data_IF_520243068169
#
_entry.id   IF_520243068169
#
_cell.length_a   1.000
_cell.length_b   1.000
_cell.length_c   1.000
_cell.angle_alpha   90.00
_cell.angle_beta   90.00
_cell.angle_gamma   90.00
#
_symmetry.space_group_name_H-M   'P 1'
#
loop_
_entity.id
_entity.type
_entity.pdbx_description
1 polymer ?
#
# COMPACT_ATOMS: atom_id res chain seq x y z
N UNK A 1 27.73 27.56 -68.93
CA UNK A 1 28.22 27.11 -68.34
C UNK A 1 29.00 25.69 -68.14
N UNK A 2 30.11 25.96 -67.41
CA UNK A 2 31.36 24.55 -67.61
C UNK A 2 30.52 22.97 -67.44
N UNK A 3 31.15 22.54 -67.99
CA UNK A 3 30.99 21.04 -67.83
C UNK A 3 30.71 20.21 -66.50
N UNK A 4 31.80 20.83 -66.22
CA UNK A 4 31.45 20.14 -64.24
C UNK A 4 30.40 20.80 -63.70
N UNK A 5 29.82 21.78 -64.00
CA UNK A 5 28.68 22.81 -63.28
C UNK A 5 27.58 21.77 -64.07
N UNK A 6 27.19 21.39 -64.81
CA UNK A 6 26.01 20.04 -65.49
C UNK A 6 26.10 18.83 -64.81
N UNK A 7 27.27 18.59 -64.69
CA UNK A 7 27.42 16.90 -63.78
C UNK A 7 27.17 16.83 -62.33
N UNK A 8 27.71 18.08 -61.91
CA UNK A 8 27.20 18.53 -60.51
C UNK A 8 25.39 18.51 -60.56
N UNK A 9 24.98 19.02 -61.39
CA UNK A 9 23.48 19.42 -61.51
C UNK A 9 22.78 18.08 -61.99
N UNK A 10 23.24 17.21 -62.66
CA UNK A 10 22.87 16.36 -62.86
C UNK A 10 22.88 15.14 -61.87
N UNK A 11 23.98 15.38 -61.23
CA UNK A 11 24.02 14.26 -59.91
C UNK A 11 23.16 15.01 -58.53
N UNK A 12 23.22 16.04 -58.60
CA UNK A 12 22.47 16.06 -57.32
C UNK A 12 20.66 16.04 -57.49
N UNK A 13 20.23 16.07 -59.09
CA UNK A 13 19.27 15.36 -59.15
C UNK A 13 18.85 13.73 -59.10
N UNK A 14 19.90 13.65 -59.32
CA UNK A 14 19.70 11.85 -59.44
C UNK A 14 19.44 11.49 -57.53
N UNK A 15 20.14 12.14 -56.98
CA UNK A 15 20.63 11.87 -55.56
C UNK A 15 19.64 12.31 -54.52
N UNK A 16 19.02 13.35 -55.07
CA UNK A 16 18.03 14.13 -54.99
C UNK A 16 16.69 12.73 -54.92
N UNK A 17 16.26 12.62 -56.33
CA UNK A 17 15.52 11.59 -56.59
C UNK A 17 15.31 9.87 -56.19
N UNK A 18 16.68 9.91 -56.24
CA UNK A 18 17.06 8.64 -55.22
C UNK A 18 16.72 8.36 -53.19
N UNK A 19 17.16 9.36 -53.33
CA UNK A 19 16.59 9.75 -51.62
C UNK A 19 15.09 9.66 -51.79
N UNK A 20 14.11 10.34 -52.31
CA UNK A 20 12.91 10.38 -52.57
C UNK A 20 12.24 9.15 -52.13
N UNK A 21 12.83 8.14 -53.53
CA UNK A 21 12.31 6.68 -54.23
C UNK A 21 12.61 5.95 -52.61
N UNK A 22 13.96 5.88 -52.05
CA UNK A 22 13.88 5.40 -50.94
C UNK A 22 13.10 5.86 -49.74
N UNK A 23 13.05 7.11 -49.30
CA UNK A 23 12.42 7.35 -48.89
C UNK A 23 10.55 7.33 -48.95
N UNK A 24 10.47 7.13 -50.34
CA UNK A 24 8.74 6.57 -50.26
C UNK A 24 8.89 4.97 -50.17
N UNK A 25 9.71 4.33 -50.64
CA UNK A 25 9.75 2.57 -49.78
C UNK A 25 10.14 2.06 -48.47
N UNK A 26 10.83 3.47 -47.91
CA UNK A 26 10.66 2.61 -46.58
C UNK A 26 9.67 3.44 -45.53
N UNK A 27 8.52 4.29 -46.04
CA UNK A 27 7.42 4.59 -45.22
C UNK A 27 6.30 3.54 -45.59
N UNK A 28 6.63 2.94 -46.70
CA UNK A 28 5.15 2.39 -47.64
C UNK A 28 5.22 1.04 -46.87
N UNK A 29 6.88 0.50 -46.77
CA UNK A 29 6.90 -1.11 -46.58
C UNK A 29 7.55 -1.26 -45.61
N UNK A 30 8.39 -0.65 -44.83
CA UNK A 30 9.33 -0.79 -43.52
C UNK A 30 8.64 0.01 -42.46
N UNK A 31 7.90 0.96 -42.45
CA UNK A 31 7.59 1.54 -41.21
C UNK A 31 5.82 1.08 -40.95
N UNK A 32 6.56 0.62 -39.68
CA UNK A 32 5.23 -0.64 -39.10
C UNK A 32 4.41 0.31 -38.78
N UNK A 33 2.81 0.00 -38.87
CA UNK A 33 1.84 1.03 -38.27
C UNK A 33 2.14 0.75 -36.73
N UNK A 34 1.49 2.15 -35.73
CA UNK A 34 2.10 2.01 -34.17
C UNK A 34 1.23 1.31 -33.38
N UNK A 35 1.63 0.39 -32.47
CA UNK A 35 0.85 -0.48 -31.80
C UNK A 35 1.80 -0.87 -30.43
N UNK A 36 0.79 -0.62 -29.37
CA UNK A 36 1.07 -0.61 -28.29
C UNK A 36 1.87 -2.06 -27.52
N UNK A 37 2.32 -2.58 -28.32
CA UNK A 37 2.51 -4.02 -27.69
C UNK A 37 4.14 -4.48 -28.88
N UNK A 38 4.58 -3.79 -29.55
CA UNK A 38 6.09 -3.92 -30.35
C UNK A 38 6.87 -3.49 -29.82
N UNK A 39 7.22 -3.10 -28.50
CA UNK A 39 8.51 -3.00 -27.60
C UNK A 39 9.02 -1.45 -28.43
N UNK A 40 8.08 -0.55 -28.62
CA UNK A 40 8.68 0.46 -29.34
C UNK A 40 8.27 1.71 -28.81
N UNK A 41 8.87 3.04 -29.03
CA UNK A 41 8.18 4.39 -28.72
C UNK A 41 6.98 4.82 -29.97
N UNK A 42 6.52 4.71 -30.40
CA UNK A 42 6.04 5.41 -31.73
C UNK A 42 4.58 5.72 -31.55
N UNK A 43 4.09 6.47 -32.26
CA UNK A 43 2.37 7.03 -32.77
C UNK A 43 2.31 8.44 -31.45
N UNK A 44 1.67 7.98 -30.76
CA UNK A 44 0.90 9.07 -29.63
C UNK A 44 1.72 8.65 -28.21
N UNK A 45 2.47 7.86 -28.23
CA UNK A 45 2.83 7.06 -26.47
C UNK A 45 3.81 8.18 -26.35
N UNK A 46 3.86 7.89 -24.95
CA UNK A 46 4.28 8.70 -23.74
C UNK A 46 5.62 7.87 -23.61
N UNK A 47 5.58 6.32 -23.09
CA UNK A 47 6.45 5.47 -22.76
C UNK A 47 6.47 5.02 -23.89
N UNK A 48 7.25 3.56 -23.88
CA UNK A 48 7.58 2.42 -25.17
C UNK A 48 6.05 1.25 -24.37
N UNK A 49 5.18 1.26 -25.61
CA UNK A 49 4.30 0.41 -25.55
C UNK A 49 3.37 1.05 -24.64
N UNK A 50 2.96 2.30 -24.14
CA UNK A 50 2.56 2.89 -23.36
C UNK A 50 1.97 4.39 -23.36
N UNK A 51 0.68 5.14 -22.69
CA UNK A 51 0.33 6.54 -22.74
C UNK A 51 -0.32 7.18 -24.62
N UNK A 52 -1.01 8.01 -24.36
CA UNK A 52 -1.69 8.46 -25.73
C UNK A 52 -2.90 7.86 -25.94
N UNK A 53 -2.53 7.27 -26.95
CA UNK A 53 -3.80 5.81 -27.11
C UNK A 53 -3.98 4.81 -26.67
N UNK A 54 -2.42 4.44 -26.27
CA UNK A 54 -2.56 3.27 -24.79
C UNK A 54 -2.99 3.27 -23.75
N UNK A 55 -2.40 2.01 -22.69
CA UNK A 55 -2.78 2.29 -21.20
C UNK A 55 -1.61 2.92 -20.92
N UNK A 56 -2.25 3.71 -19.38
CA UNK A 56 -1.36 4.85 -19.25
C UNK A 56 -0.23 3.64 -18.70
N UNK A 57 1.07 4.50 -18.71
CA UNK A 57 2.34 4.16 -18.29
C UNK A 57 2.44 3.58 -16.65
N UNK A 58 1.40 4.62 -15.51
CA UNK A 58 1.62 4.26 -14.57
C UNK A 58 0.54 2.92 -14.37
N UNK A 59 0.24 2.40 -15.26
CA UNK A 59 -0.97 1.01 -15.04
C UNK A 59 0.18 0.20 -15.41
N UNK A 60 1.12 0.26 -16.76
CA UNK A 60 1.95 -0.69 -17.28
C UNK A 60 3.05 -0.91 -16.31
N UNK A 61 3.69 0.24 -15.65
CA UNK A 61 4.49 -0.20 -14.45
C UNK A 61 3.82 -0.39 -13.01
N UNK A 62 2.66 -0.79 -12.96
CA UNK A 62 2.48 -1.31 -11.67
C UNK A 62 3.59 -2.08 -10.69
N UNK A 63 3.89 -1.97 -9.51
CA UNK A 63 4.90 -2.28 -8.64
C UNK A 63 3.88 -3.13 -7.80
N UNK A 64 4.36 -4.38 -7.23
CA UNK A 64 3.96 -5.33 -5.99
C UNK A 64 3.76 -4.77 -4.60
N UNK A 65 3.16 -4.65 -4.21
CA UNK A 65 3.29 -3.78 -2.55
C UNK A 65 4.18 -4.73 -1.60
N UNK A 66 4.99 -3.87 -1.49
CA UNK A 66 5.96 -4.00 -0.37
C UNK A 66 5.88 -4.36 1.33
N UNK A 67 6.54 -5.45 1.43
CA UNK A 67 6.22 -5.62 3.04
C UNK A 67 7.59 -4.75 3.58
N UNK A 68 6.83 -4.21 4.45
CA UNK A 68 7.56 -2.90 5.90
C UNK A 68 8.10 -4.21 6.75
N UNK A 69 9.05 -3.47 8.08
CA UNK A 69 8.44 -3.97 8.93
C UNK A 69 8.42 -4.77 9.62
N UNK A 70 8.22 -5.91 10.15
CA UNK A 70 7.19 -6.55 11.14
C UNK A 70 7.57 -7.15 12.76
N UNK A 71 6.80 -6.70 13.65
CA UNK A 71 7.11 -6.77 14.94
C UNK A 71 6.35 -8.11 15.47
N UNK A 72 6.68 -8.98 16.47
CA UNK A 72 6.11 -9.79 16.98
C UNK A 72 6.19 -9.68 18.29
N UNK A 73 4.86 -9.19 19.15
CA UNK A 73 4.87 -8.88 20.83
C UNK A 73 4.22 -9.92 21.08
N UNK A 74 4.73 -10.89 22.05
CA UNK A 74 4.59 -11.72 23.26
C UNK A 74 3.95 -11.72 24.32
N UNK A 75 3.01 -11.90 24.92
CA UNK A 75 2.14 -12.52 26.45
C UNK A 75 1.57 -13.03 26.95
N UNK A 76 1.60 -14.19 27.61
CA UNK A 76 1.82 -15.41 28.06
C UNK A 76 0.66 -16.11 27.21
N UNK A 77 1.87 -16.48 26.15
CA UNK A 77 1.51 -17.38 25.09
C UNK A 77 0.24 -16.44 23.71
N UNK A 78 -0.05 -15.43 23.91
CA UNK A 78 -0.83 -14.16 23.22
C UNK A 78 -0.19 -13.71 22.68
N UNK A 79 -0.18 -13.52 21.05
CA UNK A 79 0.71 -13.18 20.50
C UNK A 79 -0.21 -12.03 19.55
N UNK A 80 0.99 -10.77 19.52
CA UNK A 80 0.20 -9.60 18.40
C UNK A 80 1.09 -9.54 17.53
N UNK A 81 0.87 -8.85 16.61
CA UNK A 81 2.15 -8.91 15.67
C UNK A 81 1.60 -7.14 14.73
N UNK A 82 2.52 -7.13 14.55
CA UNK A 82 2.39 -5.38 13.65
C UNK A 82 3.01 -5.70 12.74
N UNK A 83 2.86 -5.19 11.04
CA UNK A 83 3.61 -5.34 10.02
C UNK A 83 3.04 -4.14 9.55
N UNK A 84 4.14 -3.49 8.28
CA UNK A 84 4.13 -2.65 7.46
C UNK A 84 3.87 -3.26 6.14
N UNK A 85 3.31 -2.44 5.39
CA UNK A 85 2.45 -2.71 4.10
C UNK A 85 2.44 -1.52 3.39
N UNK A 86 3.22 -1.37 2.32
CA UNK A 86 4.10 0.42 1.23
C UNK A 86 3.37 -0.20 0.06
N UNK A 87 2.32 0.49 -0.44
CA UNK A 87 1.89 0.64 -1.76
C UNK A 87 2.95 1.59 -2.12
N UNK A 88 3.73 0.87 -3.24
CA UNK A 88 4.94 1.72 -3.98
C UNK A 88 4.22 2.69 -4.90
N UNK A 89 3.13 2.54 -5.95
CA UNK A 89 2.27 2.81 -6.72
C UNK A 89 1.74 4.78 -6.27
N UNK A 90 2.08 5.88 -6.66
CA UNK A 90 1.66 6.76 -6.26
C UNK A 90 0.25 7.27 -7.11
N UNK A 91 0.27 6.67 -8.02
CA UNK A 91 -0.93 6.63 -9.21
C UNK A 91 -2.58 5.78 -8.65
N UNK A 92 -2.21 4.77 -8.38
CA UNK A 92 -3.23 3.52 -8.52
C UNK A 92 -2.90 3.19 -6.26
N UNK A 93 -4.31 3.36 -5.92
CA UNK A 93 -4.24 2.42 -4.85
C UNK A 93 -4.98 0.76 -5.24
N UNK A 94 -4.64 -0.35 -3.97
CA UNK A 94 -5.12 -1.25 -3.56
C UNK A 94 -6.34 -1.21 -3.00
N UNK A 95 -7.84 -0.87 -3.60
CA UNK A 95 -8.79 -0.82 -3.29
C UNK A 95 -9.13 -2.18 -2.13
N UNK A 96 -8.71 -2.98 -2.66
CA UNK A 96 -9.23 -4.50 -1.78
C UNK A 96 -7.42 -5.39 -2.20
N UNK A 97 -7.44 -6.37 -0.84
CA UNK A 97 -6.17 -7.34 -1.13
C UNK A 97 -6.28 -8.46 -0.25
N UNK A 98 -6.22 -10.02 -0.46
CA UNK A 98 -5.88 -10.58 0.93
C UNK A 98 -4.30 -10.98 1.14
N UNK A 99 -4.32 -11.01 2.24
CA UNK A 99 -3.11 -11.16 3.15
C UNK A 99 -2.95 -12.48 4.26
N UNK A 100 -1.71 -13.07 4.08
CA UNK A 100 -1.41 -13.88 5.18
C UNK A 100 -0.78 -13.53 6.07
N UNK A 101 -0.79 -13.58 7.27
CA UNK A 101 0.34 -13.59 8.34
C UNK A 101 1.10 -15.11 8.98
N UNK A 102 2.33 -14.96 8.70
CA UNK A 102 2.62 -16.35 9.28
C UNK A 102 3.61 -16.61 10.13
N UNK A 103 3.12 -16.73 11.62
CA UNK A 103 3.69 -17.35 12.53
C UNK A 103 4.68 -18.26 12.54
N UNK A 104 5.88 -18.73 12.65
CA UNK A 104 6.92 -20.01 12.94
C UNK A 104 8.12 -20.07 13.83
N UNK A 105 8.16 -21.37 14.47
CA UNK A 105 8.93 -21.27 15.53
C UNK A 105 10.36 -21.03 14.83
N UNK A 106 11.36 -21.26 15.56
CA UNK A 106 13.15 -21.51 15.54
C UNK A 106 13.45 -22.02 14.27
N UNK A 107 12.97 -23.37 14.07
CA UNK A 107 12.93 -24.46 13.25
C UNK A 107 12.54 -24.12 11.81
N UNK A 108 11.76 -23.19 11.65
CA UNK A 108 10.81 -22.64 9.94
C UNK A 108 9.68 -23.13 10.23
N UNK A 109 9.29 -23.83 11.06
CA UNK A 109 8.04 -24.77 11.21
C UNK A 109 6.78 -23.62 11.11
N UNK A 110 5.58 -24.12 10.33
CA UNK A 110 4.67 -22.65 11.09
C UNK A 110 3.61 -23.08 11.56
N UNK A 111 3.49 -22.54 13.22
CA UNK A 111 2.75 -23.05 14.09
C UNK A 111 1.36 -22.43 14.37
N UNK A 112 1.19 -21.17 13.00
CA UNK A 112 -0.10 -20.51 12.97
C UNK A 112 0.24 -19.43 11.80
N UNK A 113 -1.15 -19.23 10.76
CA UNK A 113 -1.44 -18.83 9.91
C UNK A 113 -2.89 -17.83 9.66
N UNK A 114 -2.89 -16.69 9.45
CA UNK A 114 -4.35 -15.91 9.93
C UNK A 114 -4.60 -15.03 8.51
N UNK A 115 -5.60 -15.46 7.55
CA UNK A 115 -5.87 -14.93 6.19
C UNK A 115 -6.52 -13.60 6.78
N UNK A 116 -6.64 -12.67 5.95
CA UNK A 116 -7.34 -11.34 6.10
C UNK A 116 -7.16 -10.44 5.13
N UNK A 117 -7.91 -9.43 4.73
CA UNK A 117 -8.39 -8.63 3.76
C UNK A 117 -7.72 -7.22 4.20
N UNK A 118 -7.21 -6.28 3.36
CA UNK A 118 -6.83 -4.81 3.95
C UNK A 118 -7.11 -4.16 2.68
N UNK A 119 -6.62 -2.81 2.23
CA UNK A 119 -6.89 -2.27 1.36
C UNK A 119 -5.16 -0.58 1.29
N UNK A 120 -4.91 -0.27 0.80
CA UNK A 120 -3.78 0.71 0.27
C UNK A 120 -4.25 1.97 -0.70
N UNK A 121 -3.91 2.78 0.16
CA UNK A 121 -4.30 4.05 -0.78
C UNK A 121 -2.85 3.99 -1.50
N UNK A 122 -3.24 5.00 -2.74
CA UNK A 122 -2.21 5.01 -3.31
C UNK A 122 -0.91 5.96 -2.97
N UNK A 123 0.69 5.20 -2.92
CA UNK A 123 2.07 5.74 -2.31
C UNK A 123 1.52 5.32 -0.47
N UNK A 124 0.40 4.96 -0.19
CA UNK A 124 0.64 4.70 1.39
C UNK A 124 1.45 3.93 1.68
N UNK A 125 1.72 4.31 3.43
CA UNK A 125 2.56 3.10 4.31
C UNK A 125 1.53 2.71 5.25
N UNK A 126 1.31 1.76 4.98
CA UNK A 126 0.06 1.19 6.28
C UNK A 126 0.74 0.56 7.00
N UNK A 127 0.00 0.36 8.90
CA UNK A 127 0.19 -0.78 9.78
C UNK A 127 -0.79 -1.38 9.84
N UNK A 128 -0.94 -2.66 9.56
CA UNK A 128 -1.77 -3.63 9.92
C UNK A 128 -1.34 -3.72 11.47
N UNK A 129 -2.34 -4.46 12.11
CA UNK A 129 -2.23 -5.19 13.73
C UNK A 129 -3.11 -6.80 13.50
N UNK A 130 -2.97 -7.50 13.45
CA UNK A 130 -3.16 -8.48 14.12
C UNK A 130 -2.81 -9.06 15.67
N UNK A 131 -4.04 -8.76 16.78
CA UNK A 131 -3.58 -9.06 18.17
C UNK A 131 -4.79 -10.52 18.82
N UNK A 132 -4.07 -10.76 19.64
CA UNK A 132 -5.12 -11.66 20.36
C UNK A 132 -4.91 -13.21 19.83
N UNK A 133 -3.60 -13.07 18.96
CA UNK A 133 -3.19 -14.65 18.21
C UNK A 133 -2.66 -15.85 19.56
N UNK A 134 -3.44 -16.48 19.98
CA UNK A 134 -3.56 -17.53 20.97
C UNK A 134 -2.64 -18.74 20.30
N UNK A 135 -1.66 -19.60 20.77
CA UNK A 135 -0.64 -20.70 19.96
C UNK A 135 -0.41 -21.38 21.31
N UNK A 136 -1.21 -22.75 21.31
CA UNK A 136 -1.45 -23.38 22.19
C UNK A 136 0.56 -24.35 22.60
N UNK A 137 0.86 -24.58 21.08
CA UNK A 137 2.22 -25.67 20.85
C UNK A 137 3.68 -24.96 20.31
N UNK A 138 4.69 -24.80 20.70
CA UNK A 138 5.49 -23.57 19.76
C UNK A 138 5.89 -22.86 20.43
N UNK A 139 6.66 -21.92 20.07
CA UNK A 139 6.93 -20.48 20.28
C UNK A 139 7.12 -19.81 18.76
N UNK A 140 6.37 -18.55 19.00
CA UNK A 140 6.63 -18.29 17.09
C UNK A 140 7.90 -16.90 17.68
N UNK A 141 8.79 -17.42 16.91
CA UNK A 141 10.42 -16.17 16.93
C UNK A 141 10.39 -15.07 15.46
N UNK A 142 9.47 -15.79 14.38
CA UNK A 142 9.49 -15.06 13.24
C UNK A 142 8.24 -14.52 12.77
N UNK A 143 8.02 -13.95 12.07
CA UNK A 143 6.68 -13.22 11.43
C UNK A 143 6.94 -13.29 10.12
N UNK A 144 5.92 -14.01 9.15
CA UNK A 144 6.19 -13.54 7.14
C UNK A 144 4.89 -13.07 7.36
N UNK A 145 4.74 -12.20 6.06
CA UNK A 145 3.97 -11.89 5.71
C UNK A 145 3.42 -12.29 4.30
N UNK A 146 2.39 -12.41 3.56
CA UNK A 146 2.27 -13.14 2.29
C UNK A 146 1.43 -12.25 1.66
N UNK A 147 1.28 -11.23 0.54
CA UNK A 147 0.19 -10.94 0.00
C UNK A 147 -0.14 -11.69 -1.10
N UNK A 148 -1.69 -12.21 -1.66
CA UNK A 148 -1.95 -12.64 -2.73
C UNK A 148 -1.96 -12.00 -3.85
N UNK A 149 -1.09 -11.75 -5.08
CA UNK A 149 -1.62 -11.17 -6.34
C UNK A 149 -2.40 -11.01 -6.78
N UNK A 150 -3.13 -12.24 -7.02
CA UNK A 150 -4.28 -12.34 -7.79
C UNK A 150 -5.77 -11.67 -7.21
N UNK A 151 -5.31 -11.41 -5.99
CA UNK A 151 -6.58 -10.67 -4.98
C UNK A 151 -6.69 -9.16 -4.94
N UNK A 152 -5.57 -8.70 -5.88
CA UNK A 152 -5.01 -7.19 -5.39
C UNK A 152 -6.33 -6.26 -6.67
N UNK A 153 -6.94 -5.69 -6.50
CA UNK A 153 -8.40 -5.25 -6.78
C UNK A 153 -7.73 -3.08 -6.89
N UNK A 154 -7.28 -2.88 -7.74
CA UNK A 154 -6.22 -1.40 -8.45
C UNK A 154 -7.57 -0.69 -8.79
N UNK A 155 -7.35 0.51 -7.68
CA UNK A 155 -8.41 1.84 -8.49
C UNK A 155 -7.28 2.65 -8.52
N UNK A 156 -7.62 3.74 -10.00
CA UNK A 156 -6.69 5.24 -9.50
C UNK A 156 -7.00 5.87 -8.51
N UNK A 157 -6.40 6.48 -7.98
CA UNK A 157 -6.10 7.20 -6.92
C UNK A 157 -7.63 8.45 -6.42
N UNK A 158 -7.79 9.00 -7.56
CA UNK A 158 -8.97 9.79 -7.97
C UNK A 158 -10.37 9.36 -7.59
N UNK A 159 -10.48 7.71 -7.76
CA UNK A 159 -11.30 7.01 -7.63
C UNK A 159 -11.48 6.33 -6.10
N UNK A 160 -10.30 6.11 -5.49
CA UNK A 160 -10.42 5.73 -3.94
C UNK A 160 -9.73 6.60 -3.36
N UNK A 161 -10.39 7.91 -2.71
CA UNK A 161 -10.87 8.91 -1.56
C UNK A 161 -10.42 8.62 -0.42
N UNK A 162 -9.53 9.24 0.62
CA UNK A 162 -9.58 9.12 1.65
C UNK A 162 -10.46 9.58 2.38
N UNK A 163 -11.53 8.85 3.03
CA UNK A 163 -12.41 9.60 3.89
C UNK A 163 -11.51 10.58 4.93
N UNK A 164 -12.16 11.76 5.23
CA UNK A 164 -11.53 12.89 6.49
C UNK A 164 -12.56 11.92 7.61
N UNK A 165 -11.35 11.79 8.71
CA UNK A 165 -12.20 11.45 9.99
C UNK A 165 -11.33 13.05 10.99
N UNK A 166 -11.99 12.63 12.28
CA UNK A 166 -11.65 14.03 13.50
C UNK A 166 -11.27 12.52 14.63
N UNK A 167 -9.88 12.27 15.08
CA UNK A 167 -10.04 11.71 16.53
C UNK A 167 -9.95 12.45 17.50
N UNK A 168 -10.68 13.14 18.72
CA UNK A 168 -10.31 13.91 19.98
C UNK A 168 -10.14 12.98 21.35
N UNK A 169 -9.90 13.63 22.25
CA UNK A 169 -10.31 13.23 23.71
C UNK A 169 -9.07 11.93 24.05
N UNK A 170 -8.31 11.30 22.79
CA UNK A 170 -7.46 9.88 23.19
C UNK A 170 -6.54 10.49 24.15
N UNK A 171 -7.04 9.21 25.37
CA UNK A 171 -6.28 8.97 26.57
C UNK A 171 -5.83 7.13 26.48
N UNK A 172 -4.96 7.39 27.68
CA UNK A 172 -4.47 5.61 27.96
C UNK A 172 -4.06 5.68 29.08
N UNK A 173 -4.71 4.64 29.74
CA UNK A 173 -4.99 4.39 31.14
C UNK A 173 -4.79 2.42 31.14
N UNK A 174 -4.74 2.15 32.72
CA UNK A 174 -5.29 0.82 32.66
C UNK A 174 -6.17 0.65 33.51
N UNK A 175 -7.29 -0.06 32.66
CA UNK A 175 -8.43 -0.73 32.98
C UNK A 175 -8.07 -2.54 33.25
N UNK A 176 -9.05 -2.83 34.10
CA UNK A 176 -9.07 -4.06 34.60
C UNK A 176 -7.23 -5.10 34.41
N UNK A 177 -6.27 -4.17 34.89
CA UNK A 177 -5.06 -5.06 34.47
C UNK A 177 -4.13 -4.74 33.09
N UNK A 178 -5.11 -4.42 32.13
CA UNK A 178 -4.41 -3.80 30.58
C UNK A 178 -4.32 -2.30 30.46
N UNK A 179 -3.78 -2.06 29.24
CA UNK A 179 -3.44 -1.01 29.00
C UNK A 179 -4.73 -0.85 27.75
N UNK A 180 -5.69 0.37 27.79
CA UNK A 180 -6.87 0.65 27.41
C UNK A 180 -6.58 2.37 26.67
N UNK A 181 -6.41 2.44 25.18
CA UNK A 181 -6.10 3.63 24.47
C UNK A 181 -8.09 3.90 24.71
N UNK A 182 -8.05 5.08 24.60
CA UNK A 182 -10.12 5.12 24.15
C UNK A 182 -9.88 6.60 24.22
N UNK A 183 -10.78 6.81 23.37
CA UNK A 183 -11.06 8.49 22.64
C UNK A 183 -12.70 8.13 21.80
N UNK A 184 -12.54 9.27 20.98
CA UNK A 184 -13.73 9.28 20.15
C UNK A 184 -13.29 9.84 18.71
N UNK A 185 -13.91 9.25 17.53
CA UNK A 185 -13.86 8.93 16.31
C UNK A 185 -14.65 9.92 15.57
N UNK A 186 -14.67 10.94 14.94
CA UNK A 186 -15.79 11.58 13.98
C UNK A 186 -15.56 11.54 12.69
N UNK A 187 -16.67 10.74 11.92
CA UNK A 187 -16.69 11.01 10.50
C UNK A 187 -17.57 12.74 10.35
N UNK A 188 -16.63 13.43 9.27
CA UNK A 188 -16.83 14.77 9.13
C UNK A 188 -17.47 15.01 8.08
N UNK A 189 -17.35 13.41 7.00
CA UNK A 189 -18.40 13.24 5.74
C UNK A 189 -19.44 13.52 5.45
N UNK A 190 -20.33 14.02 4.67
CA UNK A 190 -21.40 13.93 4.66
C UNK A 190 -22.35 12.37 3.77
N UNK A 191 -21.67 11.38 4.03
CA UNK A 191 -21.34 9.98 3.76
C UNK A 191 -21.68 8.81 4.67
N UNK A 192 -21.95 7.51 4.80
CA UNK A 192 -21.56 6.66 6.24
C UNK A 192 -20.22 6.08 5.89
N UNK A 193 -19.37 5.73 6.66
CA UNK A 193 -17.85 5.56 6.80
C UNK A 193 -18.74 4.27 7.20
N UNK A 194 -18.28 2.60 6.34
CA UNK A 194 -18.37 1.24 6.05
C UNK A 194 -17.89 0.90 7.09
N UNK A 195 -16.73 1.29 7.58
CA UNK A 195 -16.04 0.71 8.46
C UNK A 195 -14.25 1.60 8.99
N UNK A 196 -14.04 1.92 9.98
CA UNK A 196 -12.77 2.41 10.69
C UNK A 196 -12.38 1.44 11.55
N UNK A 197 -10.94 1.29 11.23
CA UNK A 197 -9.92 0.25 12.13
C UNK A 197 -9.05 1.01 12.43
N UNK A 198 -8.90 1.17 13.87
CA UNK A 198 -8.10 1.93 14.93
C UNK A 198 -6.93 0.94 15.83
N UNK A 199 -5.43 1.46 15.24
CA UNK A 199 -4.53 0.71 15.52
C UNK A 199 -4.10 1.28 16.68
N UNK A 200 -3.75 0.48 17.98
CA UNK A 200 -2.84 1.06 18.90
C UNK A 200 -1.46 0.41 19.67
N UNK A 201 -0.43 1.11 19.98
CA UNK A 201 0.37 0.44 20.48
C UNK A 201 0.82 1.38 21.96
N UNK A 202 0.83 0.60 22.77
CA UNK A 202 1.16 0.48 24.12
C UNK A 202 3.51 0.92 24.06
N UNK A 203 3.58 2.21 24.51
CA UNK A 203 4.94 2.93 24.59
C UNK A 203 5.07 2.59 26.11
N UNK A 204 6.41 2.44 26.19
CA UNK A 204 7.29 2.26 27.61
C UNK A 204 8.14 3.64 27.51
N UNK A 205 8.48 3.72 28.91
CA UNK A 205 9.40 5.10 29.11
C UNK A 205 10.43 5.72 28.07
N UNK A 206 10.95 4.41 27.36
CA UNK A 206 12.27 4.55 26.71
C UNK A 206 11.86 4.73 25.13
N UNK A 207 10.41 4.88 24.91
CA UNK A 207 9.80 5.26 23.51
C UNK A 207 9.75 4.12 22.63
N UNK A 208 10.03 2.43 23.22
CA UNK A 208 9.78 1.16 22.55
C UNK A 208 8.28 1.18 22.31
N UNK A 209 7.69 -0.04 21.55
CA UNK A 209 6.52 -0.54 21.61
C UNK A 209 6.64 -1.63 22.43
N UNK A 210 5.67 -2.02 22.97
CA UNK A 210 5.79 -3.08 24.04
C UNK A 210 5.06 -3.99 23.85
N UNK A 211 3.59 -3.76 23.08
CA UNK A 211 2.59 -4.20 23.12
C UNK A 211 1.59 -3.04 21.96
N UNK A 212 0.75 -3.97 21.13
CA UNK A 212 0.17 -3.90 19.90
C UNK A 212 -1.25 -4.33 19.50
N UNK A 213 -2.27 -3.64 19.54
CA UNK A 213 -3.90 -3.99 19.16
C UNK A 213 -4.83 -3.39 18.04
N UNK A 214 -6.27 -3.95 17.92
CA UNK A 214 -6.68 -3.22 16.73
C UNK A 214 -8.29 -2.99 17.49
N UNK A 215 -9.00 -1.77 17.43
CA UNK A 215 -10.66 -2.01 17.88
C UNK A 215 -11.43 -1.86 16.21
N UNK A 216 -12.19 -1.93 16.03
CA UNK A 216 -12.98 -1.62 14.57
C UNK A 216 -14.37 -1.50 14.97
N UNK A 217 -14.45 -0.35 14.19
CA UNK A 217 -15.70 0.37 14.13
C UNK A 217 -16.76 0.75 12.92
N UNK A 218 -17.95 0.19 12.77
CA UNK A 218 -18.52 -0.18 12.10
C UNK A 218 -19.65 0.44 11.39
N UNK A 219 -20.27 1.28 10.17
CA UNK A 219 -21.33 2.08 10.11
C UNK A 219 -21.15 3.37 10.49
N UNK A 220 -20.34 4.04 10.42
CA UNK A 220 -20.22 5.03 10.99
C UNK A 220 -21.11 6.43 10.35
N UNK A 221 -22.08 6.81 11.00
CA UNK A 221 -23.02 7.86 10.06
C UNK A 221 -22.55 9.06 9.67
N UNK A 222 -22.92 9.84 8.55
CA UNK A 222 -22.37 11.16 8.52
C UNK A 222 -22.64 12.03 9.31
N UNK A 223 -21.02 13.15 9.52
CA UNK A 223 -21.06 13.70 10.93
C UNK A 223 -21.38 12.80 11.78
N UNK A 224 -21.41 11.59 12.47
CA UNK A 224 -21.47 11.04 13.48
C UNK A 224 -20.44 10.80 14.38
N UNK A 225 -20.20 10.64 15.43
CA UNK A 225 -19.60 10.59 16.72
C UNK A 225 -19.47 9.06 17.17
N UNK A 226 -18.47 7.94 17.20
CA UNK A 226 -18.37 7.00 18.23
C UNK A 226 -17.35 7.01 19.04
N UNK A 227 -17.61 6.50 19.80
CA UNK A 227 -16.30 6.00 21.16
C UNK A 227 -15.47 5.45 20.59
N UNK A 228 -13.93 4.59 20.76
CA UNK A 228 -13.11 3.62 20.69
C UNK A 228 -12.58 3.62 21.89
N UNK A 229 -12.54 2.00 22.51
CA UNK A 229 -11.24 1.59 22.92
C UNK A 229 -11.04 0.33 22.61
N UNK A 230 -9.29 0.37 22.84
CA UNK A 230 -8.22 -0.78 22.30
C UNK A 230 -7.85 -1.19 23.23
N UNK A 231 -8.13 -2.72 23.66
CA UNK A 231 -7.39 -3.74 24.56
C UNK A 231 -5.97 -3.96 24.39
N UNK A 232 -5.05 -3.19 25.05
CA UNK A 232 -3.70 -3.82 24.43
C UNK A 232 -3.15 -4.99 25.33
N UNK A 233 -2.96 -6.42 25.02
CA UNK A 233 -2.51 -7.30 25.55
C UNK A 233 -1.11 -7.19 25.99
N UNK A 234 -0.93 -6.35 27.84
CA UNK A 234 0.53 -6.82 28.15
C UNK A 234 0.84 -7.01 29.11
N UNK A 235 2.08 -7.31 29.69
CA UNK A 235 2.44 -7.93 30.90
C UNK A 235 2.37 -7.26 31.89
N UNK A 236 1.98 -8.04 33.07
CA UNK A 236 2.09 -7.23 34.20
C UNK A 236 3.11 -6.52 34.91
N UNK A 237 4.36 -7.41 34.17
CA UNK A 237 5.82 -6.75 34.46
C UNK A 237 5.96 -5.63 33.81
N UNK A 238 5.40 -4.91 32.82
CA UNK A 238 6.05 -4.12 32.00
C UNK A 238 4.74 -2.54 31.99
N UNK A 239 3.54 -3.23 32.93
CA UNK A 239 2.83 -2.24 33.04
C UNK A 239 3.03 -1.39 33.90
N UNK A 240 3.83 -1.47 34.56
CA UNK A 240 4.51 -0.19 35.57
C UNK A 240 5.59 0.80 34.78
N UNK A 241 6.02 0.64 33.52
CA UNK A 241 6.96 1.06 32.42
C UNK A 241 6.38 2.13 31.42
N UNK A 242 4.68 1.75 31.32
CA UNK A 242 4.03 2.16 30.44
C UNK A 242 4.26 3.88 30.22
N UNK A 243 4.39 4.78 29.36
CA UNK A 243 4.36 5.80 28.65
C UNK A 243 3.36 6.54 28.12
N UNK A 244 1.95 6.50 29.40
CA UNK A 244 0.29 7.31 28.78
C UNK A 244 0.43 7.97 27.91
N UNK A 245 1.19 9.48 27.94
CA UNK A 245 1.14 10.00 27.30
C UNK A 245 1.85 9.81 25.94
N UNK A 246 2.82 9.02 25.62
CA UNK A 246 3.02 8.79 24.73
C UNK A 246 1.88 7.52 23.87
N UNK A 247 1.61 6.75 24.30
CA UNK A 247 0.56 5.40 24.60
C UNK A 247 -0.42 5.80 23.75
N UNK A 248 -0.80 7.19 24.43
CA UNK A 248 -2.38 8.22 23.66
C UNK A 248 -1.45 8.53 22.21
N UNK A 249 -0.97 8.74 21.94
CA UNK A 249 -0.48 9.63 20.53
C UNK A 249 -0.11 8.47 19.48
N UNK A 250 0.27 7.15 19.79
CA UNK A 250 0.50 6.04 19.45
C UNK A 250 -0.48 5.07 18.72
N UNK A 251 -1.34 6.06 18.18
CA UNK A 251 -2.66 5.64 17.19
C UNK A 251 -1.99 5.35 15.64
N UNK A 252 -2.94 4.52 15.02
CA UNK A 252 -2.79 4.49 13.52
C UNK A 252 -4.34 4.06 13.07
N UNK A 253 -4.62 5.16 12.20
CA UNK A 253 -6.69 5.15 11.26
C UNK A 253 -5.99 4.41 10.43
N UNK A 254 -7.26 3.54 9.74
CA UNK A 254 -7.25 2.91 8.91
C UNK A 254 -8.99 3.13 8.49
N UNK A 255 -9.87 3.78 7.18
CA UNK A 255 -11.04 4.26 7.30
C UNK A 255 -11.26 3.62 5.51
N UNK A 256 -12.10 3.10 5.93
CA UNK A 256 -12.48 2.69 4.41
C UNK A 256 -14.43 2.76 4.23
N UNK A 257 -14.09 4.03 3.33
CA UNK A 257 -15.71 4.55 2.59
C UNK A 257 -17.14 3.31 2.60
#
# INVERSE_FOLDING_TARGET
MPRLLKQILYGIFFLLFLFGAVRVIYISALQSAPSCFDNRKNGTETGVDCGGACIPCEEKNLQPIAIGATTLFSQDRVFSVAAELINPNSAFAASAFDYQIILKDASGSVLRAITNSSFLYAGERKKIVEAGVRITQGIPVEVSVIINPESIIRKPAQAFIRPEIEVRDVIAAIESGQVVISGYVTNINNFVISKIIINGSAINSAGAAVGVSKTEIRNVAAFGVENFKIFIPIGKSVLADIDFSKTAEQIGIEVLK
#
